data_IF_042325256547
#
_entry.id   IF_042325256547
#
_cell.length_a   1.000
_cell.length_b   1.000
_cell.length_c   1.000
_cell.angle_alpha   90.00
_cell.angle_beta   90.00
_cell.angle_gamma   90.00
#
_symmetry.space_group_name_H-M   'P 1'
#
loop_
_entity.id
_entity.type
_entity.pdbx_description
1 polymer ?
#
# COMPACT_ATOMS: atom_id res chain seq x y z
N UNK A 1 55.57 25.31 12.12
CA UNK A 1 54.51 25.45 12.63
C UNK A 1 53.27 25.82 11.86
N UNK A 2 52.19 24.47 11.42
CA UNK A 2 51.07 24.72 10.79
C UNK A 2 50.04 25.74 11.23
N UNK A 3 49.05 26.20 10.48
CA UNK A 3 48.58 27.76 11.46
C UNK A 3 47.24 26.47 11.78
N UNK A 4 46.68 26.83 12.95
CA UNK A 4 45.77 26.15 13.88
C UNK A 4 44.63 26.35 12.89
N UNK A 5 43.95 27.29 12.39
CA UNK A 5 42.61 27.41 11.44
C UNK A 5 42.83 26.06 10.35
N UNK A 6 43.98 26.15 9.78
CA UNK A 6 43.83 24.90 8.55
C UNK A 6 43.82 23.24 8.94
N UNK A 7 44.64 23.43 10.16
CA UNK A 7 44.14 22.07 11.15
C UNK A 7 42.85 21.63 11.33
N UNK A 8 41.93 23.00 12.03
CA UNK A 8 40.72 22.36 12.25
C UNK A 8 40.03 22.20 11.22
N UNK A 9 40.44 23.25 10.21
CA UNK A 9 39.23 23.25 8.71
C UNK A 9 39.85 21.52 8.06
N UNK A 10 40.62 20.72 8.40
CA UNK A 10 41.31 19.91 7.62
C UNK A 10 40.50 18.70 8.18
N UNK A 11 40.43 19.10 9.74
CA UNK A 11 40.55 17.37 10.77
C UNK A 11 38.31 17.70 10.57
N UNK A 12 37.82 18.82 10.47
CA UNK A 12 36.14 19.09 10.28
C UNK A 12 35.73 18.68 8.72
N UNK A 13 36.94 18.58 7.46
CA UNK A 13 36.52 18.45 6.77
C UNK A 13 36.46 16.79 6.33
N UNK A 14 37.68 16.31 7.19
CA UNK A 14 37.49 14.92 6.86
C UNK A 14 36.78 13.82 7.97
N UNK A 15 36.30 14.87 9.40
CA UNK A 15 34.97 13.75 9.74
C UNK A 15 33.82 14.29 8.91
N UNK A 16 33.30 15.18 7.96
CA UNK A 16 32.50 15.66 7.16
C UNK A 16 32.22 14.45 5.96
N UNK A 17 33.55 14.43 5.14
CA UNK A 17 33.74 13.29 4.25
C UNK A 17 33.31 11.58 5.16
N UNK A 18 33.99 11.77 5.99
CA UNK A 18 33.63 10.11 6.47
C UNK A 18 32.04 9.67 6.93
N UNK A 19 31.29 10.35 7.09
CA UNK A 19 29.60 10.75 7.36
C UNK A 19 29.25 10.74 5.95
N UNK A 20 29.63 11.59 5.19
CA UNK A 20 29.62 11.70 3.44
C UNK A 20 29.38 10.11 3.28
N UNK A 21 30.52 9.48 3.18
CA UNK A 21 31.00 8.02 2.90
C UNK A 21 29.89 6.82 3.48
N UNK A 22 29.64 6.81 4.98
CA UNK A 22 28.53 6.34 5.43
C UNK A 22 27.34 6.25 4.59
N UNK A 23 26.75 7.53 4.26
CA UNK A 23 25.57 8.03 4.20
C UNK A 23 25.59 7.15 2.53
N UNK A 24 26.11 7.31 1.65
CA UNK A 24 26.54 6.83 0.34
C UNK A 24 26.55 5.16 0.34
N UNK A 25 27.25 4.81 1.40
CA UNK A 25 26.82 3.27 1.85
C UNK A 25 25.73 2.57 2.29
N UNK A 26 24.80 3.18 3.11
CA UNK A 26 23.87 3.28 3.33
C UNK A 26 22.25 3.04 2.47
N UNK A 27 22.65 4.03 1.79
CA UNK A 27 21.42 4.43 0.53
C UNK A 27 21.68 3.40 -0.45
N UNK A 28 23.22 2.56 -0.90
CA UNK A 28 23.34 1.43 -1.82
C UNK A 28 22.90 0.43 -0.69
N UNK A 29 23.14 -0.09 -0.11
CA UNK A 29 22.30 -1.33 0.56
C UNK A 29 20.60 -0.82 0.90
N UNK A 30 20.66 0.12 0.59
CA UNK A 30 18.60 0.23 0.75
C UNK A 30 18.34 0.16 -0.71
N UNK A 31 18.91 0.20 -1.71
CA UNK A 31 18.42 -0.04 -2.91
C UNK A 31 18.40 -1.55 -3.52
N UNK A 32 19.37 -2.17 -3.09
CA UNK A 32 19.95 -3.22 -2.86
C UNK A 32 18.93 -4.46 -2.33
N UNK A 33 18.30 -3.76 -0.77
CA UNK A 33 17.52 -4.52 -0.23
C UNK A 33 16.25 -4.05 -0.20
N UNK A 34 15.78 -3.45 -1.04
CA UNK A 34 14.60 -3.14 -1.22
C UNK A 34 13.83 -4.43 -1.99
N UNK A 35 13.05 -5.15 -1.88
CA UNK A 35 12.23 -5.92 -2.31
C UNK A 35 10.85 -5.02 -2.52
N UNK A 36 10.95 -5.09 -4.23
CA UNK A 36 9.68 -4.26 -4.76
C UNK A 36 8.26 -5.51 -4.64
N UNK A 37 7.39 -5.34 -3.29
CA UNK A 37 6.36 -6.49 -3.45
C UNK A 37 5.05 -5.83 -4.21
N UNK A 38 5.08 -6.29 -4.77
CA UNK A 38 3.74 -6.00 -5.96
C UNK A 38 2.89 -6.83 -6.10
N UNK A 39 1.91 -5.90 -5.46
CA UNK A 39 1.04 -7.08 -4.93
C UNK A 39 -0.23 -7.48 -5.94
N UNK A 40 -0.68 -8.42 -6.25
CA UNK A 40 -1.01 -8.64 -6.99
C UNK A 40 -2.69 -8.38 -7.13
N UNK A 41 -3.51 -7.89 -8.36
CA UNK A 41 -4.36 -6.76 -8.80
C UNK A 41 -5.44 -8.12 -7.89
N UNK A 42 -5.94 -7.65 -7.03
CA UNK A 42 -7.69 -8.18 -6.38
C UNK A 42 -8.32 -8.47 -7.07
N UNK A 43 -8.54 -9.99 -7.38
CA UNK A 43 -9.25 -10.56 -8.48
C UNK A 43 -10.59 -10.15 -7.71
N UNK A 44 -11.56 -9.42 -8.75
CA UNK A 44 -13.06 -9.09 -8.17
C UNK A 44 -13.50 -10.13 -8.34
N UNK A 45 -14.09 -10.60 -7.06
CA UNK A 45 -15.03 -11.91 -6.92
C UNK A 45 -16.12 -11.54 -7.40
N UNK A 46 -16.32 -11.80 -8.79
CA UNK A 46 -17.58 -12.10 -9.32
C UNK A 46 -18.61 -12.14 -8.16
N UNK A 47 -19.73 -10.49 -8.19
CA UNK A 47 -20.20 -10.72 -7.54
C UNK A 47 -21.83 -12.05 -7.84
N UNK A 48 -21.96 -12.68 -7.16
CA UNK A 48 -22.83 -14.05 -7.71
C UNK A 48 -24.23 -12.94 -8.08
N UNK A 49 -24.57 -13.59 -9.14
CA UNK A 49 -25.85 -13.07 -9.08
C UNK A 49 -26.87 -13.46 -8.28
N UNK A 50 -27.73 -12.54 -7.57
CA UNK A 50 -28.31 -12.86 -6.37
C UNK A 50 -29.63 -13.84 -6.92
N UNK A 51 -29.74 -14.57 -6.01
CA UNK A 51 -30.92 -15.47 -6.60
C UNK A 51 -32.24 -14.11 -6.88
N UNK A 52 -32.64 -14.36 -8.10
CA UNK A 52 -33.61 -13.73 -8.77
C UNK A 52 -34.89 -14.39 -7.91
N UNK A 53 -35.71 -13.55 -7.22
CA UNK A 53 -36.88 -14.04 -6.51
C UNK A 53 -37.95 -14.33 -7.43
N UNK A 54 -38.09 -15.16 -8.10
CA UNK A 54 -39.55 -15.93 -8.70
C UNK A 54 -40.69 -15.29 -8.16
N UNK A 55 -41.05 -15.09 -9.75
CA UNK A 55 -43.05 -14.75 -9.65
C UNK A 55 -43.87 -15.47 -8.32
N UNK A 56 -43.65 -16.79 -7.67
CA UNK A 56 -44.18 -17.15 -6.97
C UNK A 56 -43.53 -17.38 -5.31
N UNK A 57 -42.57 -16.99 -5.44
CA UNK A 57 -41.93 -16.78 -4.15
C UNK A 57 -42.39 -15.70 -3.24
N UNK A 58 -42.07 -16.17 -1.84
CA UNK A 58 -42.08 -15.16 -0.68
C UNK A 58 -41.88 -13.89 -1.05
N UNK A 59 -42.53 -12.93 -0.94
CA UNK A 59 -41.85 -10.96 -0.91
C UNK A 59 -40.81 -11.16 -0.35
N UNK A 60 -39.52 -10.23 -0.31
CA UNK A 60 -38.80 -9.61 0.27
C UNK A 60 -39.01 -8.42 0.98
N UNK A 61 -40.15 -8.36 0.71
CA UNK A 61 -40.57 -6.85 0.99
C UNK A 61 -41.24 -7.11 3.01
N UNK A 62 -41.69 -8.55 2.81
CA UNK A 62 -41.76 -8.85 4.06
C UNK A 62 -43.20 -8.85 4.56
N UNK A 63 -44.20 -8.64 3.50
CA UNK A 63 -45.53 -9.05 3.25
C UNK A 63 -46.06 -10.10 3.70
N UNK A 64 -45.72 -11.04 3.82
CA UNK A 64 -46.11 -12.59 3.83
C UNK A 64 -46.98 -12.77 2.82
N UNK A 65 -46.77 -11.97 1.73
CA UNK A 65 -47.61 -12.39 0.01
C UNK A 65 -46.36 -12.97 -0.63
N UNK A 66 -46.75 -13.72 -1.79
CA UNK A 66 -46.11 -14.17 -3.02
C UNK A 66 -45.87 -12.86 -3.42
N UNK A 67 -44.68 -12.93 -4.38
CA UNK A 67 -43.99 -11.71 -5.25
C UNK A 67 -44.83 -11.29 -6.23
N UNK A 68 -45.52 -11.80 -6.57
CA UNK A 68 -46.75 -11.75 -8.37
C UNK A 68 -47.94 -10.86 -7.50
N UNK A 69 -47.94 -10.40 -5.82
CA UNK A 69 -49.00 -10.42 -5.17
C UNK A 69 -48.30 -9.30 -4.37
N UNK A 70 -47.20 -8.64 -4.39
CA UNK A 70 -46.80 -7.43 -3.53
C UNK A 70 -45.98 -6.91 -4.64
N UNK A 71 -44.64 -7.08 -4.74
CA UNK A 71 -43.61 -5.94 -5.47
C UNK A 71 -43.62 -6.28 -6.70
N UNK A 72 -44.20 -7.49 -7.48
CA UNK A 72 -44.22 -7.75 -8.54
C UNK A 72 -45.35 -7.95 -9.41
N UNK A 73 -46.55 -6.83 -8.91
CA UNK A 73 -47.31 -6.78 -9.85
C UNK A 73 -47.08 -5.92 -11.09
#
# INVERSE_FOLDING_TARGET
QQDPLVVYKKEGHALFQALLASIQHDVVRSIYHVSISKEPPRQKQAVAAGKKVGRNDPCPCGSGKKYKHCCGK
#
